data_IF_276295689617
#
_entry.id   IF_276295689617
#
_cell.length_a   1.000
_cell.length_b   1.000
_cell.length_c   1.000
_cell.angle_alpha   90.00
_cell.angle_beta   90.00
_cell.angle_gamma   90.00
#
_symmetry.space_group_name_H-M   'P 1'
#
loop_
_entity.id
_entity.type
_entity.pdbx_description
1 polymer ?
#
# COMPACT_ATOMS: atom_id res chain seq x y z
N UNK A 1 -2.19 2.05 -4.59
CA UNK A 1 -2.77 3.71 -4.75
C UNK A 1 -3.07 4.37 -2.91
N UNK A 2 -3.94 4.13 -2.41
CA UNK A 2 -4.49 5.32 -1.68
C UNK A 2 -3.50 5.70 -0.28
N UNK A 3 -2.24 4.40 -0.26
CA UNK A 3 -1.46 4.88 0.78
C UNK A 3 -0.65 5.67 0.16
N UNK A 4 0.08 5.65 -1.04
CA UNK A 4 0.98 6.87 -1.53
C UNK A 4 -0.14 7.92 -1.75
N UNK A 5 -0.89 7.85 -2.34
CA UNK A 5 -1.74 9.32 -2.78
C UNK A 5 -1.85 9.99 -1.53
N UNK A 6 -1.78 9.24 -0.30
CA UNK A 6 -2.63 9.95 1.21
C UNK A 6 -0.79 10.50 1.77
N UNK A 7 0.28 10.48 0.92
CA UNK A 7 1.32 10.24 1.47
C UNK A 7 1.91 12.28 1.46
N UNK A 8 0.94 12.94 0.89
CA UNK A 8 1.68 14.45 0.52
C UNK A 8 0.59 15.13 1.94
N UNK A 9 -0.56 14.15 2.04
CA UNK A 9 -1.30 14.98 3.62
C UNK A 9 -0.69 14.61 4.70
N UNK A 10 -0.59 13.27 4.72
CA UNK A 10 -0.22 12.95 6.01
C UNK A 10 1.68 13.20 6.28
N UNK A 11 2.21 13.99 5.37
CA UNK A 11 3.31 15.23 5.42
C UNK A 11 2.86 16.40 6.20
N UNK A 12 1.80 16.80 6.47
CA UNK A 12 1.22 17.99 5.94
C UNK A 12 1.18 18.66 5.16
N UNK A 13 1.69 18.47 4.10
CA UNK A 13 1.60 19.35 3.00
C UNK A 13 0.81 19.83 2.13
N UNK A 14 -0.37 19.51 2.38
CA UNK A 14 -1.70 20.24 1.37
C UNK A 14 -2.92 18.64 2.43
N UNK A 15 -3.62 19.44 2.46
CA UNK A 15 -5.40 19.21 3.10
C UNK A 15 -6.02 18.14 2.44
N UNK A 16 -6.16 17.45 1.24
CA UNK A 16 -6.79 16.74 0.51
C UNK A 16 -5.72 16.04 -0.80
N UNK A 17 -5.64 14.69 -0.60
CA UNK A 17 -4.57 14.21 -1.71
C UNK A 17 -4.86 15.47 -3.31
N UNK A 18 -6.29 15.74 -3.62
CA UNK A 18 -6.12 16.47 -5.17
C UNK A 18 -5.32 17.31 -5.11
N UNK A 19 -5.12 18.23 -4.15
CA UNK A 19 -4.54 19.52 -4.00
C UNK A 19 -2.96 19.18 -4.01
N UNK A 20 -2.28 18.28 -4.03
CA UNK A 20 -0.88 17.71 -4.62
C UNK A 20 -0.77 17.37 -5.73
N UNK A 21 -0.07 18.38 -6.68
CA UNK A 21 0.16 18.15 -8.22
C UNK A 21 0.92 17.07 -8.72
N UNK A 22 1.65 16.68 -7.99
CA UNK A 22 2.44 15.45 -8.32
C UNK A 22 2.34 14.17 -7.50
N UNK A 23 0.79 14.35 -7.87
CA UNK A 23 0.54 12.54 -8.11
C UNK A 23 -0.87 12.65 -8.98
N UNK A 24 -1.15 11.24 -9.36
CA UNK A 24 -1.63 10.28 -10.01
C UNK A 24 -3.49 10.87 -9.81
N UNK A 25 -3.34 11.33 -8.45
CA UNK A 25 -4.90 11.52 -7.83
C UNK A 25 -6.04 12.17 -8.70
N UNK A 26 -5.27 13.25 -9.19
CA UNK A 26 -6.29 14.32 -10.28
C UNK A 26 -6.84 13.52 -11.56
N UNK A 27 -5.87 12.48 -12.39
CA UNK A 27 -5.96 11.77 -13.26
C UNK A 27 -7.39 10.30 -12.87
N UNK A 28 -7.17 9.86 -11.67
CA UNK A 28 -7.24 8.71 -11.14
C UNK A 28 -8.87 9.06 -10.56
N UNK A 29 -9.26 10.79 -10.15
CA UNK A 29 -10.35 10.64 -8.87
C UNK A 29 -11.11 12.20 -9.50
N UNK A 30 -10.64 12.83 -10.91
CA UNK A 30 -11.18 14.19 -10.94
C UNK A 30 -11.11 14.26 -12.60
N UNK A 31 -10.52 13.15 -13.36
CA UNK A 31 -11.19 13.67 -14.82
C UNK A 31 -9.74 14.08 -15.06
N UNK A 32 -8.99 14.38 -14.89
CA UNK A 32 -7.90 15.69 -15.18
C UNK A 32 -6.87 14.17 -16.25
N UNK A 33 -7.09 13.89 -16.94
CA UNK A 33 -6.16 13.35 -18.20
C UNK A 33 -4.78 13.38 -17.91
N UNK A 34 -4.02 12.44 -17.90
CA UNK A 34 -2.36 12.99 -18.08
C UNK A 34 -1.85 11.45 -18.73
N UNK A 35 -0.99 11.67 -19.72
CA UNK A 35 -0.56 11.40 -20.71
C UNK A 35 0.20 10.18 -19.64
N UNK A 36 1.20 10.46 -18.70
CA UNK A 36 1.87 9.93 -17.88
C UNK A 36 1.21 9.03 -17.44
N UNK A 37 0.15 8.80 -17.12
CA UNK A 37 -0.78 7.88 -16.27
C UNK A 37 -1.39 6.40 -16.92
N UNK A 38 -1.28 5.58 -17.00
CA UNK A 38 -1.47 4.34 -17.30
C UNK A 38 -2.60 4.03 -16.34
N UNK A 39 -3.85 3.60 -16.48
CA UNK A 39 -4.71 2.93 -16.01
C UNK A 39 -4.26 1.35 -15.50
N UNK A 40 -4.61 0.75 -14.18
CA UNK A 40 -3.62 -0.27 -13.87
C UNK A 40 -5.59 -1.19 -13.64
N UNK A 41 -5.25 -2.31 -13.61
CA UNK A 41 -6.50 -3.00 -13.73
C UNK A 41 -7.07 -3.09 -12.73
N UNK A 42 -6.48 -3.18 -11.33
CA UNK A 42 -7.53 -3.04 -10.26
C UNK A 42 -8.03 -1.44 -10.25
N UNK A 43 -7.68 -0.45 -11.03
CA UNK A 43 -8.48 0.82 -10.70
C UNK A 43 -9.85 0.54 -12.17
N UNK A 44 -9.06 -0.21 -13.35
CA UNK A 44 -10.32 -0.06 -13.92
C UNK A 44 -11.75 -0.81 -13.79
N UNK A 45 -11.21 -1.57 -13.02
CA UNK A 45 -12.23 -2.71 -12.38
C UNK A 45 -13.18 -2.53 -11.17
N UNK A 46 -13.06 -1.18 -10.98
CA UNK A 46 -13.56 -0.01 -9.33
C UNK A 46 -15.14 0.67 -10.28
N UNK A 47 -14.76 0.45 -11.86
CA UNK A 47 -16.25 1.07 -12.23
C UNK A 47 -16.32 0.70 -13.94
N UNK A 48 -17.61 0.43 -14.14
CA UNK A 48 -17.81 0.29 -15.98
C UNK A 48 -17.58 1.31 -16.84
N UNK A 49 -17.60 2.66 -16.64
CA UNK A 49 -17.76 3.89 -16.76
C UNK A 49 -16.83 4.88 -16.04
N UNK A 50 -16.25 6.00 -16.85
CA UNK A 50 -14.77 6.90 -15.69
C UNK A 50 -15.87 7.74 -14.75
N UNK A 51 -16.87 7.64 -14.97
CA UNK A 51 -17.49 8.58 -13.79
C UNK A 51 -17.71 7.48 -12.41
N UNK A 52 -18.14 6.65 -12.66
CA UNK A 52 -18.41 5.20 -11.56
C UNK A 52 -16.60 4.91 -11.17
N UNK A 53 -15.87 5.36 -12.32
CA UNK A 53 -14.08 4.44 -11.75
C UNK A 53 -14.27 6.17 -10.59
N UNK A 54 -14.11 7.33 -11.09
CA UNK A 54 -13.86 8.48 -10.24
C UNK A 54 -14.46 8.53 -8.71
N UNK A 55 -15.90 8.04 -8.98
CA UNK A 55 -16.56 8.42 -7.72
C UNK A 55 -15.89 7.26 -7.05
N UNK A 56 -15.79 5.91 -6.95
CA UNK A 56 -15.45 4.16 -6.45
C UNK A 56 -14.12 5.03 -5.83
N UNK A 57 -12.91 5.51 -6.16
CA UNK A 57 -11.90 5.76 -6.51
C UNK A 57 -12.00 7.25 -4.82
N UNK A 58 -12.71 8.15 -5.52
CA UNK A 58 -13.09 8.69 -4.09
C UNK A 58 -13.22 8.60 -2.98
N UNK A 59 -14.53 7.40 -2.71
CA UNK A 59 -14.82 6.65 -1.64
C UNK A 59 -13.76 5.84 -0.79
N UNK A 60 -13.00 5.34 -1.36
CA UNK A 60 -11.32 4.89 -1.19
C UNK A 60 -10.63 6.00 -0.19
N UNK A 61 -10.67 7.10 -0.18
CA UNK A 61 -10.39 8.38 0.37
C UNK A 61 -11.24 8.62 1.87
N UNK A 62 -12.61 8.72 1.99
CA UNK A 62 -13.55 9.32 2.96
C UNK A 62 -12.96 8.09 4.14
N UNK A 63 -12.37 7.10 4.17
CA UNK A 63 -11.46 7.25 6.01
C UNK A 63 -9.73 6.74 5.11
N UNK A 64 -9.10 7.19 7.00
CA UNK A 64 -8.04 7.18 6.59
C UNK A 64 -7.63 5.47 6.61
N UNK A 65 -6.69 5.15 6.34
CA UNK A 65 -6.16 3.95 6.38
C UNK A 65 -5.60 3.98 8.23
N UNK A 66 -5.87 2.75 8.91
CA UNK A 66 -5.61 2.24 9.97
C UNK A 66 -4.13 2.58 10.37
N UNK A 67 -3.70 3.22 11.09
CA UNK A 67 -2.37 3.37 11.95
C UNK A 67 -1.35 1.95 11.90
N UNK A 68 -2.35 0.68 11.93
CA UNK A 68 -1.44 -0.41 11.92
C UNK A 68 -1.50 -0.68 9.94
N UNK A 69 -2.18 -0.34 9.29
CA UNK A 69 -2.03 -0.72 8.17
C UNK A 69 -1.10 0.05 7.70
N UNK A 70 -0.80 1.67 7.94
CA UNK A 70 0.08 2.05 7.07
C UNK A 70 1.94 1.50 7.73
N UNK A 71 2.27 1.34 9.41
CA UNK A 71 2.52 1.03 10.14
C UNK A 71 3.55 -0.55 9.49
N UNK A 72 2.64 -1.78 9.62
CA UNK A 72 2.60 -3.04 8.49
C UNK A 72 3.33 -2.68 7.48
N UNK A 73 2.95 -1.47 5.71
CA UNK A 73 3.29 -1.49 4.91
C UNK A 73 5.06 -1.03 4.95
N UNK A 74 5.18 0.23 6.21
CA UNK A 74 6.44 0.40 6.33
C UNK A 74 7.39 -0.20 6.87
N UNK A 75 6.93 -1.25 7.84
CA UNK A 75 7.39 -2.20 8.31
C UNK A 75 8.34 -3.14 7.37
N UNK A 76 7.41 -4.07 6.58
CA UNK A 76 7.38 -4.36 5.29
C UNK A 76 8.48 -4.34 4.44
N UNK A 77 7.88 -2.91 3.51
CA UNK A 77 8.58 -2.20 2.64
C UNK A 77 10.53 -1.39 3.20
N UNK A 78 10.45 -1.29 4.59
CA UNK A 78 11.80 -0.64 5.12
C UNK A 78 12.71 -1.85 5.17
N UNK A 79 11.96 -2.70 5.92
CA UNK A 79 12.99 -4.11 6.12
C UNK A 79 13.26 -4.91 5.09
N UNK A 80 12.33 -4.74 4.37
CA UNK A 80 12.05 -5.74 2.73
C UNK A 80 11.65 -7.36 3.37
N UNK A 81 10.64 -7.25 4.32
CA UNK A 81 9.69 -8.05 4.46
C UNK A 81 8.79 -8.39 3.61
N UNK A 82 7.66 -9.46 3.16
CA UNK A 82 6.57 -9.90 2.56
C UNK A 82 5.38 -8.76 3.65
N UNK A 83 4.80 -8.52 2.95
CA UNK A 83 3.38 -7.90 3.39
C UNK A 83 2.74 -8.61 2.97
N UNK A 84 1.77 -9.28 4.26
CA UNK A 84 0.46 -10.10 4.19
C UNK A 84 0.85 -10.97 5.42
N UNK A 85 -0.30 -11.94 5.39
CA UNK A 85 -0.38 -12.97 6.31
C UNK A 85 1.02 -13.59 6.16
N UNK A 86 0.71 -15.04 7.74
CA UNK A 86 1.47 -16.13 7.37
C UNK A 86 1.94 -17.01 6.25
N UNK A 87 0.33 -17.22 5.76
CA UNK A 87 0.45 -18.17 4.78
C UNK A 87 1.17 -17.13 3.42
N UNK A 88 0.95 -16.20 3.00
CA UNK A 88 1.57 -15.23 1.79
C UNK A 88 2.81 -15.03 2.43
N UNK A 89 3.46 -14.96 3.15
CA UNK A 89 4.76 -14.71 3.35
C UNK A 89 5.53 -16.03 3.76
N UNK A 90 4.84 -17.38 3.90
CA UNK A 90 5.83 -18.56 3.62
C UNK A 90 5.40 -19.15 2.18
N UNK A 91 4.60 -18.36 0.96
CA UNK A 91 4.81 -18.56 -0.18
C UNK A 91 5.86 -17.95 -0.81
N UNK A 92 5.73 -16.77 -0.22
CA UNK A 92 7.09 -15.91 -0.71
C UNK A 92 8.41 -16.54 -0.75
N UNK A 93 8.72 -16.81 1.03
CA UNK A 93 10.23 -17.60 1.22
C UNK A 93 9.99 -18.88 0.21
N UNK A 94 9.20 -19.81 -0.37
CA UNK A 94 9.44 -20.99 -0.87
C UNK A 94 9.60 -20.16 -2.45
N UNK A 95 9.03 -19.37 -2.52
CA UNK A 95 9.12 -19.00 -4.46
C UNK A 95 10.67 -18.54 -4.40
N UNK A 96 11.00 -17.49 -3.59
CA UNK A 96 12.18 -16.68 -3.75
C UNK A 96 13.54 -17.32 -2.82
N UNK A 97 13.04 -18.04 -1.93
CA UNK A 97 14.44 -19.08 -1.50
C UNK A 97 14.81 -18.56 -0.38
N UNK A 98 14.61 -16.70 0.01
CA UNK A 98 14.80 -15.80 1.25
C UNK A 98 13.70 -15.93 1.76
N UNK A 99 14.44 -15.45 3.00
CA UNK A 99 13.43 -14.99 4.34
C UNK A 99 12.54 -13.84 3.99
N UNK A 100 10.87 -13.82 4.34
CA UNK A 100 10.30 -12.77 4.33
C UNK A 100 9.92 -12.57 5.83
N UNK A 101 10.01 -13.34 6.44
CA UNK A 101 9.59 -12.36 7.62
C UNK A 101 10.87 -12.47 8.97
N UNK A 102 10.78 -11.80 10.04
CA UNK A 102 11.59 -11.61 11.15
C UNK A 102 11.61 -12.80 11.76
N UNK A 103 12.64 -13.28 12.18
CA UNK A 103 13.17 -13.97 12.93
C UNK A 103 12.82 -13.26 14.21
N UNK A 104 12.07 -13.96 15.62
CA UNK A 104 12.41 -13.68 17.17
C UNK A 104 13.65 -12.98 17.81
N UNK A 105 13.02 -12.01 18.19
CA UNK A 105 14.16 -10.81 18.85
C UNK A 105 14.54 -11.64 20.12
N UNK A 106 16.10 -11.70 19.95
CA UNK A 106 16.84 -12.29 20.79
C UNK A 106 17.65 -13.84 20.78
N UNK A 107 18.50 -14.24 22.11
CA UNK A 107 18.72 -15.33 21.78
C UNK A 107 18.32 -16.35 22.00
N UNK A 108 18.87 -17.57 21.29
CA UNK A 108 17.92 -18.77 21.51
C UNK A 108 17.84 -19.34 22.12
N UNK A 109 17.33 -20.11 22.52
CA UNK A 109 16.80 -20.71 23.89
C UNK A 109 18.02 -21.50 23.67
N UNK A 110 18.48 -21.82 24.85
CA UNK A 110 19.76 -22.83 24.87
C UNK A 110 18.88 -24.23 24.94
N UNK A 111 19.73 -25.41 24.11
CA UNK A 111 18.46 -26.73 24.23
C UNK A 111 18.89 -27.03 25.99
N UNK A 112 18.45 -27.68 26.68
CA UNK A 112 18.58 -28.51 27.99
C UNK A 112 19.41 -29.17 27.17
N UNK A 113 20.81 -29.16 27.96
CA UNK A 113 21.42 -31.22 27.99
C UNK A 113 21.15 -32.22 28.24
N UNK A 114 20.80 -32.67 27.52
CA UNK A 114 20.54 -34.75 28.30
C UNK A 114 22.16 -34.81 29.18
#
# INVERSE_FOLDING_TARGET
MRYIEMNPVRANMVAHPGDYPWSSYQASAQGKGDVLVTPHALYLSLGRSDEERWSAYRQLFRAQLSKADVDAIRDATNKGWALGDGHFSAKIEALTKRRATPLPRGRPKRESAE
#
